data_IF_529266434500
#
_entry.id   IF_529266434500
#
_cell.length_a   1.000
_cell.length_b   1.000
_cell.length_c   1.000
_cell.angle_alpha   90.00
_cell.angle_beta   90.00
_cell.angle_gamma   90.00
#
_symmetry.space_group_name_H-M   'P 1'
#
loop_
_entity.id
_entity.type
_entity.pdbx_description
1 polymer ?
#
# COMPACT_ATOMS: atom_id res chain seq x y z
N UNK A 1 -0.07 58.74 -0.86
CA UNK A 1 1.09 57.91 -0.96
C UNK A 1 0.56 56.38 -0.76
N UNK A 2 1.14 55.28 -1.78
CA UNK A 2 0.71 54.55 -2.74
C UNK A 2 0.95 53.32 -1.32
N UNK A 3 -0.03 52.59 -1.35
CA UNK A 3 -0.15 51.29 -0.34
C UNK A 3 0.17 50.20 -1.49
N UNK A 4 1.50 49.39 -0.76
CA UNK A 4 2.57 48.47 -1.91
C UNK A 4 1.24 47.25 -1.72
N UNK A 5 0.56 46.86 -2.53
CA UNK A 5 -0.49 45.40 -2.42
C UNK A 5 0.41 44.42 -2.38
N UNK A 6 0.87 43.85 -1.07
CA UNK A 6 1.79 42.41 -1.25
C UNK A 6 0.91 41.30 -1.26
N UNK A 7 0.85 40.69 -2.56
CA UNK A 7 -0.33 39.33 -3.00
C UNK A 7 0.44 38.44 -2.33
N UNK A 8 0.20 37.60 -1.48
CA UNK A 8 0.43 36.34 -0.54
C UNK A 8 0.12 35.31 -1.75
N UNK A 9 0.40 34.45 -2.49
CA UNK A 9 0.83 33.24 -3.41
C UNK A 9 0.42 32.03 -2.14
N UNK A 10 -0.43 31.76 -1.88
CA UNK A 10 -0.57 30.69 -1.11
C UNK A 10 -0.27 29.37 -1.93
N UNK A 11 1.07 28.55 -1.75
CA UNK A 11 1.28 27.45 -2.12
C UNK A 11 0.36 26.52 -1.88
N UNK A 12 -0.27 25.90 -2.62
CA UNK A 12 -1.20 24.71 -2.32
C UNK A 12 -0.56 23.49 -2.21
N UNK A 13 0.28 23.17 -1.18
CA UNK A 13 0.79 21.40 -1.67
C UNK A 13 -0.39 20.60 -1.09
N UNK A 14 -0.52 20.17 -2.43
CA UNK A 14 -1.04 18.68 -2.10
C UNK A 14 -0.49 17.25 -1.65
N UNK A 15 -0.35 17.80 0.17
CA UNK A 15 0.32 16.26 -0.07
C UNK A 15 -0.20 15.12 -0.49
N UNK A 16 0.00 14.60 -1.80
CA UNK A 16 -0.41 12.91 -1.99
C UNK A 16 0.02 12.00 -1.18
N UNK A 17 -0.46 11.55 -0.08
CA UNK A 17 -0.58 9.96 0.96
C UNK A 17 0.69 9.22 -0.02
N UNK A 18 1.29 7.84 0.27
CA UNK A 18 1.40 6.69 -0.33
C UNK A 18 0.14 6.04 -0.74
N UNK A 19 0.47 5.60 -1.84
CA UNK A 19 -0.50 5.42 -2.92
C UNK A 19 0.16 3.56 -3.40
N UNK A 20 -0.85 3.20 -3.03
CA UNK A 20 -0.78 1.29 -4.10
C UNK A 20 -1.23 1.49 -4.97
N UNK A 21 -0.33 1.36 -6.11
CA UNK A 21 -0.38 1.23 -8.21
C UNK A 21 -0.47 -0.02 -8.49
N UNK A 22 -0.48 -1.14 -7.80
CA UNK A 22 0.22 -2.03 -7.94
C UNK A 22 -0.09 -3.09 -6.87
N UNK A 23 -1.11 -3.93 -6.85
CA UNK A 23 -2.06 -4.57 -7.75
C UNK A 23 -3.22 -3.17 -7.38
N UNK A 24 -3.86 -2.95 -8.64
CA UNK A 24 -5.00 -2.00 -8.63
C UNK A 24 -5.86 -2.87 -8.52
N UNK A 25 -7.11 -1.90 -8.61
CA UNK A 25 -8.34 -2.31 -8.33
C UNK A 25 -9.12 -3.33 -9.67
N UNK A 26 -9.60 -4.49 -9.21
CA UNK A 26 -9.88 -5.51 -9.83
C UNK A 26 -8.64 -6.43 -11.16
N UNK A 27 -7.11 -5.83 -10.62
CA UNK A 27 -6.51 -7.15 -11.16
C UNK A 27 -6.86 -8.46 -10.42
N UNK A 28 -6.12 -8.97 -11.30
CA UNK A 28 -5.75 -10.62 -11.33
C UNK A 28 -4.37 -11.05 -11.12
N UNK A 29 -4.10 -11.37 -9.26
CA UNK A 29 -3.01 -11.41 -8.95
C UNK A 29 -2.70 -13.32 -8.86
N UNK A 30 -1.78 -14.02 -9.48
CA UNK A 30 -1.22 -15.32 -9.31
C UNK A 30 -0.19 -16.08 -8.06
N UNK A 31 -0.29 -16.26 -7.01
CA UNK A 31 0.29 -16.47 -6.04
C UNK A 31 0.92 -17.90 -5.98
N UNK A 32 0.75 -18.62 -6.99
CA UNK A 32 1.50 -20.09 -7.09
C UNK A 32 3.18 -19.50 -7.96
N UNK A 33 3.24 -17.73 -8.29
CA UNK A 33 4.42 -17.32 -9.08
C UNK A 33 4.50 -15.97 -7.54
N UNK A 34 6.06 -15.53 -8.20
CA UNK A 34 6.07 -14.07 -7.28
C UNK A 34 5.24 -13.32 -8.24
N UNK A 35 4.87 -12.28 -7.08
CA UNK A 35 4.11 -10.88 -8.10
C UNK A 35 4.65 -9.83 -7.60
N UNK A 36 3.97 -8.64 -7.97
CA UNK A 36 4.67 -7.20 -7.30
C UNK A 36 3.07 -6.48 -6.42
N UNK A 37 4.25 -5.54 -5.17
CA UNK A 37 3.62 -4.40 -5.23
C UNK A 37 4.16 -3.25 -5.50
N UNK A 38 3.43 -2.26 -5.91
CA UNK A 38 4.04 -1.31 -6.46
C UNK A 38 3.13 0.37 -5.57
N UNK A 39 3.84 1.50 -5.29
CA UNK A 39 3.30 2.56 -4.64
C UNK A 39 4.28 3.72 -5.14
N UNK A 40 3.56 5.08 -5.24
CA UNK A 40 4.21 6.23 -5.47
C UNK A 40 4.14 6.98 -3.64
N UNK A 41 5.13 7.68 -3.15
CA UNK A 41 5.21 8.59 -2.02
C UNK A 41 5.29 10.02 -2.47
N UNK A 42 5.30 10.64 -1.12
CA UNK A 42 5.90 12.25 -1.38
C UNK A 42 6.62 11.88 -0.02
N UNK A 43 7.32 13.61 0.20
CA UNK A 43 8.71 13.64 0.91
C UNK A 43 8.08 14.02 1.85
N UNK A 44 6.97 13.57 2.29
CA UNK A 44 6.53 13.76 3.82
C UNK A 44 5.81 12.65 4.34
N UNK A 45 5.59 11.53 3.84
CA UNK A 45 5.33 10.01 4.06
C UNK A 45 6.72 9.11 5.04
N UNK A 46 5.99 8.55 5.54
CA UNK A 46 6.99 7.42 6.67
C UNK A 46 8.23 6.77 5.54
N UNK A 47 9.30 7.13 6.16
CA UNK A 47 10.83 6.39 5.46
C UNK A 47 10.69 5.10 5.40
N UNK A 48 9.80 4.06 6.08
CA UNK A 48 9.85 2.64 5.68
C UNK A 48 7.97 2.41 6.26
N UNK A 49 7.68 1.41 5.71
CA UNK A 49 6.37 0.69 6.08
C UNK A 49 6.86 -0.69 6.06
N UNK A 50 5.67 -1.52 6.62
CA UNK A 50 5.47 -2.76 6.40
C UNK A 50 4.23 -3.46 4.96
N UNK A 51 4.06 -4.42 4.27
CA UNK A 51 3.37 -4.66 3.33
C UNK A 51 2.50 -5.93 4.31
N UNK A 52 1.22 -6.12 4.19
CA UNK A 52 0.50 -6.82 4.68
C UNK A 52 -1.01 -6.78 3.46
N UNK A 53 -1.15 -8.76 3.51
CA UNK A 53 -2.02 -8.42 2.16
C UNK A 53 -3.48 -8.92 3.22
N UNK A 54 -4.91 -8.01 3.02
CA UNK A 54 -5.75 -8.49 3.65
C UNK A 54 -6.94 -8.63 3.32
N UNK A 55 -7.85 -9.16 3.73
CA UNK A 55 -9.42 -9.82 3.54
C UNK A 55 -10.22 -10.18 4.59
N UNK A 56 -10.84 -8.48 4.72
CA UNK A 56 -11.77 -8.65 5.32
C UNK A 56 -13.31 -8.66 4.92
N UNK A 57 -13.56 -9.23 3.49
CA UNK A 57 -14.73 -9.45 3.38
C UNK A 57 -15.42 -10.71 3.86
N UNK A 58 -14.62 -11.13 4.33
CA UNK A 58 -15.04 -12.66 4.79
C UNK A 58 -14.91 -13.00 6.18
N UNK A 59 -15.67 -13.86 7.03
CA UNK A 59 -15.14 -14.28 8.44
C UNK A 59 -14.44 -15.55 8.48
N UNK A 60 -13.17 -15.80 9.03
CA UNK A 60 -12.38 -14.92 9.58
C UNK A 60 -11.89 -13.37 9.10
N UNK A 61 -11.86 -12.59 9.24
CA UNK A 61 -10.57 -11.92 8.78
C UNK A 61 -8.96 -11.90 8.70
N UNK A 62 -8.59 -11.84 7.53
CA UNK A 62 -7.52 -12.35 7.45
C UNK A 62 -6.17 -10.82 6.78
N UNK A 63 -5.20 -11.00 8.00
CA UNK A 63 -4.20 -10.23 7.59
C UNK A 63 -2.67 -11.19 7.88
N UNK A 64 -2.44 -11.02 6.90
CA UNK A 64 -0.65 -11.71 5.81
C UNK A 64 0.17 -11.02 5.72
N UNK A 65 1.29 -11.12 6.80
CA UNK A 65 2.82 -10.44 6.57
C UNK A 65 3.24 -10.89 4.88
N UNK A 66 3.34 -9.88 4.07
CA UNK A 66 3.90 -10.08 2.80
C UNK A 66 5.10 -10.68 2.66
N UNK A 67 6.13 -9.68 3.40
CA UNK A 67 7.74 -9.45 3.63
C UNK A 67 8.13 -10.26 4.60
N UNK A 68 7.57 -11.29 5.81
CA UNK A 68 7.30 -11.32 7.22
C UNK A 68 8.08 -10.32 8.03
N UNK A 69 7.10 -9.31 7.97
CA UNK A 69 7.31 -7.85 8.55
C UNK A 69 8.61 -7.10 7.80
N UNK A 70 9.47 -8.13 7.11
CA UNK A 70 10.67 -6.83 6.77
C UNK A 70 10.02 -6.09 5.99
N UNK A 71 10.89 -4.16 6.43
CA UNK A 71 10.96 -3.15 6.26
C UNK A 71 10.86 -2.65 4.88
N UNK A 72 9.95 -2.23 4.26
CA UNK A 72 10.20 -1.41 2.97
C UNK A 72 10.58 -0.26 3.15
N UNK A 73 11.47 0.22 2.14
CA UNK A 73 12.21 1.76 2.25
C UNK A 73 11.45 2.32 1.32
N UNK A 74 10.10 3.91 1.91
CA UNK A 74 9.31 4.68 0.49
C UNK A 74 10.04 5.01 -0.24
N UNK A 75 11.41 5.15 -0.36
CA UNK A 75 11.96 6.43 -1.54
C UNK A 75 10.90 7.05 -2.58
N UNK A 76 10.34 7.71 -2.13
CA UNK A 76 9.30 8.55 -3.19
C UNK A 76 8.62 7.78 -4.23
N UNK A 77 8.55 6.04 -3.52
CA UNK A 77 7.65 5.33 -4.83
C UNK A 77 8.80 4.30 -5.17
N UNK A 78 8.17 3.19 -5.59
CA UNK A 78 8.83 2.20 -6.17
C UNK A 78 8.10 0.53 -6.25
N UNK A 79 8.64 0.04 -6.79
CA UNK A 79 7.88 -1.60 -6.74
C UNK A 79 9.16 -2.68 -5.67
N UNK A 80 8.32 -3.21 -5.21
CA UNK A 80 9.16 -5.06 -4.42
C UNK A 80 8.47 -6.10 -4.87
N UNK A 81 9.50 -6.98 -4.97
CA UNK A 81 8.50 -8.57 -5.13
C UNK A 81 8.18 -9.27 -4.21
N UNK A 82 6.82 -9.89 -3.90
CA UNK A 82 6.32 -11.08 -2.99
C UNK A 82 7.00 -12.15 -3.13
N UNK A 83 7.31 -12.86 -2.67
CA UNK A 83 7.50 -14.38 -3.23
C UNK A 83 6.11 -15.28 -2.70
N UNK A 84 6.05 -15.99 -3.80
CA UNK A 84 4.93 -16.86 -3.78
C UNK A 84 4.47 -17.92 -2.34
N UNK A 85 5.51 -17.82 -1.82
CA UNK A 85 5.69 -18.17 -0.56
C UNK A 85 5.31 -17.31 0.90
N UNK A 86 4.63 -16.35 0.41
CA UNK A 86 4.16 -15.40 1.23
C UNK A 86 2.50 -15.41 1.31
N UNK A 87 1.81 -16.21 0.20
CA UNK A 87 0.66 -16.81 -0.22
C UNK A 87 -0.20 -17.15 0.93
N UNK A 88 -1.40 -16.51 1.74
CA UNK A 88 -2.10 -17.18 2.49
C UNK A 88 -2.67 -18.92 1.67
N UNK A 89 -2.80 -19.67 2.37
CA UNK A 89 -3.32 -21.05 2.49
C UNK A 89 -4.11 -21.65 3.63
N UNK A 90 -5.93 -21.57 3.35
CA UNK A 90 -6.40 -21.33 1.72
C UNK A 90 -6.43 -20.02 1.24
N UNK A 91 -6.46 -20.02 0.01
CA UNK A 91 -6.89 -18.96 -0.62
C UNK A 91 -8.41 -18.55 -0.33
N UNK A 92 -8.76 -17.54 0.08
CA UNK A 92 -10.27 -16.97 0.16
C UNK A 92 -10.94 -17.00 -1.62
N UNK A 93 -12.20 -16.53 -1.68
CA UNK A 93 -12.87 -16.53 -3.13
C UNK A 93 -13.41 -14.96 -2.99
N UNK A 94 -13.14 -13.99 -1.78
CA UNK A 94 -13.59 -12.70 -1.47
C UNK A 94 -12.36 -12.27 -2.23
N UNK A 95 -12.47 -10.94 -2.76
CA UNK A 95 -11.09 -9.82 -2.68
C UNK A 95 -10.28 -9.67 -2.12
N UNK A 96 -9.31 -9.41 -2.10
CA UNK A 96 -8.23 -9.13 -1.19
C UNK A 96 -7.41 -6.98 -1.45
N UNK A 97 -7.01 -7.13 -0.61
CA UNK A 97 -6.05 -5.80 -0.39
C UNK A 97 -4.84 -5.70 -0.14
N UNK A 98 -3.93 -4.89 -0.48
CA UNK A 98 -2.55 -4.84 -0.30
C UNK A 98 -2.27 -3.64 0.59
N UNK A 99 -1.51 -3.72 1.79
CA UNK A 99 -1.81 -2.42 2.93
C UNK A 99 -0.72 -2.08 3.23
N UNK A 100 0.54 -0.97 3.38
CA UNK A 100 0.82 -0.65 3.88
C UNK A 100 0.56 0.03 5.00
N UNK A 101 1.09 -0.19 6.11
CA UNK A 101 1.02 0.06 7.53
C UNK A 101 2.44 -0.19 8.46
N UNK A 102 2.09 0.62 9.63
CA UNK A 102 3.39 0.36 10.43
C UNK A 102 3.97 -1.17 10.86
N UNK A 103 5.08 -1.25 10.65
CA UNK A 103 5.82 -2.51 10.80
C UNK A 103 5.24 -2.82 12.57
N UNK A 104 5.24 -2.20 13.56
CA UNK A 104 4.76 -2.29 15.02
C UNK A 104 3.66 -2.33 15.00
N UNK A 105 2.73 -2.26 14.08
CA UNK A 105 0.74 -2.29 14.09
C UNK A 105 0.49 -2.20 12.95
N UNK A 106 -0.49 -3.41 12.39
CA UNK A 106 -0.88 -3.48 10.81
C UNK A 106 -2.28 -2.67 11.06
N UNK A 107 -2.74 -1.75 12.06
CA UNK A 107 -3.61 -1.07 12.31
C UNK A 107 -3.42 0.40 11.83
N UNK A 108 -2.40 0.81 12.01
CA UNK A 108 -1.20 1.70 11.75
C UNK A 108 -1.16 1.94 10.37
N UNK A 109 -2.55 2.80 9.28
CA UNK A 109 -2.43 2.39 8.05
C UNK A 109 -1.99 3.73 7.24
N UNK A 110 -1.02 2.99 6.21
CA UNK A 110 -0.62 4.64 5.54
C UNK A 110 -1.25 4.70 3.78
N UNK A 111 -1.49 3.27 3.22
CA UNK A 111 -2.13 2.99 2.08
C UNK A 111 -2.80 1.92 1.99
N UNK A 112 -3.62 1.70 1.54
CA UNK A 112 -4.27 0.06 1.38
C UNK A 112 -4.95 0.69 -0.62
N UNK A 113 -4.19 -0.46 -1.21
CA UNK A 113 -4.95 -0.66 -2.55
C UNK A 113 -6.31 -0.90 -2.66
N UNK A 114 -6.89 -0.79 -4.33
CA UNK A 114 -8.12 -1.40 -4.54
C UNK A 114 -8.38 -2.83 -4.32
N UNK A 115 -9.51 -3.18 -4.17
CA UNK A 115 -9.91 -4.61 -4.36
C UNK A 115 -9.10 -5.51 -5.30
N UNK A 116 -8.58 -6.40 -5.03
CA UNK A 116 -8.30 -7.41 -6.27
C UNK A 116 -8.33 -9.01 -5.85
N UNK A 117 -8.67 -9.26 -6.89
CA UNK A 117 -8.59 -11.24 -6.83
C UNK A 117 -7.31 -12.02 -7.04
N UNK A 118 -7.51 -12.77 -6.04
CA UNK A 118 -5.89 -13.31 -5.54
C UNK A 118 -6.26 -14.81 -6.03
N UNK A 119 -5.73 -15.67 -6.93
CA UNK A 119 -5.98 -16.88 -7.37
C UNK A 119 -4.91 -18.01 -7.24
N UNK A 120 -4.71 -19.39 -7.42
CA UNK A 120 -3.74 -20.00 -6.78
C UNK A 120 -3.06 -19.84 -8.26
#
# INVERSE_FOLDING_TARGET
MHLISVAIATLLTTASAISITKPAAGDTVHCNQSWQVCWTAVNTDPSQFCLYLTNFKEYPPQTVNLLNQKPVTTNGGGCVTIPSSSCPSPLRTTQYRVRAASCSDSNTIYAESGDFNLVA
#
